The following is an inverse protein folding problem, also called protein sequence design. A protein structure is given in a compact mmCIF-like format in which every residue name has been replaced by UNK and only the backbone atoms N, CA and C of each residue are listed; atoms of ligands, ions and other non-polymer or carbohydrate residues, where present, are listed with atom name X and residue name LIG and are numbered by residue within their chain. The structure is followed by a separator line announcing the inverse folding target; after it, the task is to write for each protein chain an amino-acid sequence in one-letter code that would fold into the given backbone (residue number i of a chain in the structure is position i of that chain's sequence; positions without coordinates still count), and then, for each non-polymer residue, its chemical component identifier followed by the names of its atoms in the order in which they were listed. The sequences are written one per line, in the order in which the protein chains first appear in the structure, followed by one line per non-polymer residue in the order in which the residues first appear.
data_IF_657495494980
#
_entry.id   IF_657495494980
#
_cell.length_a   1.000
_cell.length_b   1.000
_cell.length_c   1.000
_cell.angle_alpha   90.00
_cell.angle_beta   90.00
_cell.angle_gamma   90.00
#
_symmetry.space_group_name_H-M   'P 1'
#
loop_
_entity.id
_entity.type
_entity.pdbx_description
1 polymer ?
#
# COMPACT_ATOMS: atom_id res chain seq x y z
N UNK A 1 21.02 -3.09 16.10
CA UNK A 1 20.52 -4.94 15.76
C UNK A 1 20.84 -5.07 14.74
N UNK A 2 20.93 -6.71 14.19
CA UNK A 2 21.07 -7.24 12.88
C UNK A 2 19.80 -7.70 12.44
N UNK A 3 18.94 -6.81 11.60
CA UNK A 3 18.24 -6.76 11.10
C UNK A 3 17.72 -7.86 9.73
N UNK A 4 16.93 -9.00 9.76
CA UNK A 4 16.68 -9.53 8.50
C UNK A 4 15.46 -9.05 7.75
N UNK A 5 15.51 -9.05 6.48
CA UNK A 5 14.07 -8.41 5.64
C UNK A 5 13.72 -9.14 4.73
N UNK A 6 12.61 -10.03 4.95
CA UNK A 6 12.43 -11.01 3.70
C UNK A 6 10.59 -10.30 2.88
N UNK A 7 11.12 -9.73 1.48
CA UNK A 7 10.18 -9.21 0.57
C UNK A 7 10.62 -10.28 -0.72
N UNK A 8 8.77 -10.47 -1.03
CA UNK A 8 9.06 -11.03 -2.57
C UNK A 8 9.38 -9.60 -3.36
N UNK A 9 8.96 -8.54 -3.53
CA UNK A 9 9.48 -7.01 -4.15
C UNK A 9 10.16 -6.09 -3.34
N UNK A 10 11.22 -5.79 -4.03
CA UNK A 10 12.14 -4.65 -3.22
C UNK A 10 12.51 -3.71 -4.08
N UNK A 11 12.81 -2.74 -4.07
CA UNK A 11 13.67 -1.54 -5.21
C UNK A 11 14.56 -2.10 -6.02
N UNK A 12 14.37 -1.90 -7.46
CA UNK A 12 13.91 -0.42 -8.24
C UNK A 12 12.39 -1.14 -8.62
N UNK A 13 12.01 -2.12 -8.29
CA UNK A 13 10.48 -2.37 -8.00
C UNK A 13 9.84 -1.40 -7.31
N UNK A 14 8.40 -0.90 -8.01
CA UNK A 14 7.59 -0.17 -6.88
C UNK A 14 7.36 -0.35 -5.42
N UNK A 15 8.20 -1.13 -4.66
CA UNK A 15 8.26 -1.79 -3.41
C UNK A 15 8.34 -0.60 -2.63
N UNK A 16 7.82 0.29 -1.93
CA UNK A 16 8.26 1.59 -1.53
C UNK A 16 8.35 1.10 0.32
N UNK A 17 7.18 0.47 0.60
CA UNK A 17 7.44 -0.10 2.06
C UNK A 17 8.56 -0.77 2.50
N UNK A 18 8.78 -1.87 1.99
CA UNK A 18 10.18 -2.31 2.17
C UNK A 18 11.73 -2.11 2.07
N UNK A 19 11.51 -0.98 1.08
CA UNK A 19 12.73 -0.36 0.71
C UNK A 19 12.94 0.84 1.66
N UNK A 20 11.92 1.47 1.59
CA UNK A 20 12.34 2.62 2.97
C UNK A 20 12.29 2.21 4.02
N UNK A 21 11.68 1.38 4.74
CA UNK A 21 12.00 0.50 5.75
C UNK A 21 13.43 -0.16 6.04
N UNK A 22 13.74 -0.12 5.32
CA UNK A 22 15.13 -0.84 5.03
C UNK A 22 16.30 -0.06 4.95
N UNK A 23 15.96 1.08 4.41
CA UNK A 23 17.05 2.35 4.31
C UNK A 23 17.17 3.33 5.57
N UNK A 24 15.25 3.22 6.38
CA UNK A 24 15.41 3.57 7.27
C UNK A 24 15.88 3.05 8.77
N UNK A 25 15.93 2.12 8.70
CA UNK A 25 16.38 0.89 10.19
C UNK A 25 17.76 1.11 9.68
N UNK A 26 18.72 1.20 8.47
CA UNK A 26 20.34 1.43 8.11
C UNK A 26 20.34 2.71 8.69
N UNK A 27 19.81 3.64 8.57
CA UNK A 27 20.27 5.11 8.86
C UNK A 27 19.95 5.02 10.50
N UNK A 28 19.07 4.67 10.95
CA UNK A 28 18.89 4.47 12.58
C UNK A 28 20.13 3.54 12.61
N UNK A 29 20.92 2.99 12.23
CA UNK A 29 22.21 1.77 12.97
C UNK A 29 22.40 0.89 13.27
N UNK A 30 20.94 0.09 12.30
CA UNK A 30 21.14 -1.64 12.37
C UNK A 30 21.68 -1.90 11.18
N UNK A 31 22.32 -3.21 11.16
CA UNK A 31 22.73 -3.84 10.54
C UNK A 31 21.89 -4.66 9.66
N UNK A 32 21.29 -4.18 8.49
CA UNK A 32 20.11 -4.76 7.56
C UNK A 32 20.37 -5.30 6.39
N UNK A 33 19.81 -6.97 6.19
CA UNK A 33 19.88 -7.40 5.46
C UNK A 33 18.73 -7.77 5.19
N UNK A 34 18.71 -7.97 3.74
CA UNK A 34 17.13 -7.94 2.72
C UNK A 34 17.24 -9.02 2.00
N UNK A 35 16.70 -10.31 1.87
CA UNK A 35 16.36 -10.74 0.92
C UNK A 35 15.09 -11.30 0.16
N UNK A 36 15.43 -10.84 -0.86
CA UNK A 36 14.37 -11.01 -2.15
C UNK A 36 14.20 -11.39 -3.34
N UNK A 37 13.56 -11.23 -4.91
CA UNK A 37 13.74 -11.64 -5.68
C UNK A 37 14.14 -10.38 -6.51
N UNK A 38 14.56 -11.44 -8.13
CA UNK A 38 14.94 -10.49 -8.79
C UNK A 38 13.62 -9.26 -9.48
N UNK A 39 14.49 -7.99 -9.78
CA UNK A 39 12.81 -7.43 -9.99
C UNK A 39 11.96 -7.85 -11.51
N UNK A 40 11.05 -8.01 -11.45
CA UNK A 40 10.22 -8.19 -12.99
C UNK A 40 8.45 -7.67 -12.39
N UNK A 41 8.64 -6.72 -11.32
CA UNK A 41 6.78 -6.16 -11.23
C UNK A 41 7.04 -5.33 -11.36
N UNK A 42 5.95 -4.40 -12.37
CA UNK A 42 4.63 -5.76 -12.78
C UNK A 42 4.53 -5.87 -14.10
N UNK A 43 5.54 -6.26 -14.85
CA UNK A 43 5.55 -6.46 -15.95
C UNK A 43 5.52 -8.60 -15.71
N UNK A 44 6.29 -8.52 -15.02
CA UNK A 44 6.41 -10.28 -14.91
C UNK A 44 7.80 -10.69 -15.46
N UNK A 45 8.07 -9.84 -16.20
CA UNK A 45 10.01 -9.88 -16.99
C UNK A 45 10.81 -9.76 -15.95
N UNK A 46 12.27 -10.30 -15.96
CA UNK A 46 13.17 -9.78 -15.35
C UNK A 46 13.82 -8.13 -16.36
N UNK A 47 13.78 -7.02 -15.17
CA UNK A 47 14.24 -5.58 -15.81
C UNK A 47 15.09 -5.77 -16.68
N UNK A 48 15.02 -4.76 -17.86
CA UNK A 48 16.20 -4.44 -18.63
C UNK A 48 17.77 -4.18 -17.68
N UNK A 49 18.74 -5.01 -18.35
CA UNK A 49 20.32 -4.84 -17.71
C UNK A 49 20.36 -5.89 -16.14
N UNK A 50 19.16 -6.39 -15.84
CA UNK A 50 19.45 -7.33 -15.04
C UNK A 50 19.32 -9.03 -15.73
N UNK A 51 20.13 -9.73 -14.66
CA UNK A 51 20.28 -10.68 -14.51
C UNK A 51 20.48 -11.97 -13.63
N UNK A 52 19.66 -13.08 -13.35
CA UNK A 52 19.18 -13.81 -12.50
C UNK A 52 20.31 -14.51 -12.23
N UNK A 53 21.11 -14.51 -10.51
CA UNK A 53 22.48 -15.01 -10.19
C UNK A 53 22.38 -15.54 -9.26
N UNK A 54 22.90 -16.88 -8.90
CA UNK A 54 22.74 -16.84 -7.09
C UNK A 54 23.12 -16.54 -5.86
N UNK A 55 24.38 -15.52 -6.53
CA UNK A 55 25.80 -14.69 -5.92
C UNK A 55 25.26 -13.13 -6.06
N UNK A 56 24.35 -12.61 -6.31
CA UNK A 56 23.67 -11.22 -5.96
C UNK A 56 23.74 -10.60 -5.48
N UNK A 57 24.78 -9.58 -4.36
CA UNK A 57 24.69 -8.83 -3.21
C UNK A 57 25.20 -7.91 -3.72
N UNK A 58 24.25 -6.90 -3.29
CA UNK A 58 24.79 -5.55 -3.40
C UNK A 58 24.95 -4.93 -1.72
N UNK A 59 25.40 -3.90 -1.28
CA UNK A 59 26.12 -3.69 -0.04
C UNK A 59 26.27 -1.91 -0.07
N UNK A 60 25.51 -1.51 0.73
CA UNK A 60 25.26 0.09 1.46
C UNK A 60 25.59 0.18 2.34
N UNK A 61 26.27 1.06 3.31
CA UNK A 61 26.41 1.17 4.38
C UNK A 61 26.68 -0.02 5.24
N UNK A 62 25.29 0.22 6.32
CA UNK A 62 24.54 -1.27 6.58
C UNK A 62 23.77 -1.52 6.41
N UNK A 63 23.30 -2.04 5.05
CA UNK A 63 22.33 -2.47 4.65
C UNK A 63 22.87 -3.48 2.75
N UNK A 64 22.62 -4.88 3.76
CA UNK A 64 23.30 -5.84 2.41
C UNK A 64 21.60 -6.22 1.90
N UNK A 65 22.04 -6.33 0.47
CA UNK A 65 20.27 -6.98 -0.42
C UNK A 65 21.10 -7.85 -0.97
N UNK A 66 20.82 -9.20 -0.76
CA UNK A 66 20.50 -10.30 -1.65
C UNK A 66 19.71 -10.71 -2.39
N UNK A 67 19.77 -11.01 -3.93
CA UNK A 67 18.82 -11.66 -4.87
C UNK A 67 18.95 -12.89 -5.03
N UNK A 68 17.80 -13.63 -4.89
CA UNK A 68 17.37 -14.86 -5.33
C UNK A 68 16.95 -15.28 -6.69
N UNK A 69 17.20 -16.05 -7.42
CA UNK A 69 16.50 -16.32 -8.48
C UNK A 69 15.08 -16.56 -8.42
N UNK A 70 14.21 -16.80 -9.27
CA UNK A 70 12.72 -16.93 -9.18
C UNK A 70 12.34 -16.99 -10.76
N UNK A 71 11.42 -17.83 -10.71
CA UNK A 71 11.02 -18.25 -12.39
C UNK A 71 9.82 -16.55 -12.31
N UNK A 72 10.39 -15.95 -13.25
CA UNK A 72 10.25 -14.72 -14.39
C UNK A 72 9.15 -15.31 -15.54
N UNK A 73 7.98 -15.61 -15.97
CA UNK A 73 7.35 -16.27 -16.53
C UNK A 73 6.17 -15.65 -17.27
N UNK A 74 5.68 -14.45 -16.84
CA UNK A 74 4.35 -13.28 -16.64
C UNK A 74 3.49 -13.65 -15.71
N UNK A 75 2.59 -12.71 -15.84
CA UNK A 75 1.64 -13.03 -14.76
C UNK A 75 0.42 -12.67 -15.34
N UNK A 76 0.42 -13.63 -16.15
CA UNK A 76 -1.56 -13.82 -16.92
C UNK A 76 -1.80 -15.11 -16.20
N UNK A 77 -1.28 -16.18 -16.03
CA UNK A 77 -1.97 -17.29 -15.57
C UNK A 77 -1.65 -17.75 -14.13
N UNK A 78 -2.47 -18.29 -13.36
CA UNK A 78 -2.44 -18.72 -12.30
C UNK A 78 -1.32 -19.84 -11.65
N UNK A 79 -0.79 -20.61 -12.86
CA UNK A 79 0.05 -21.28 -12.83
C UNK A 79 1.32 -21.07 -13.32
N UNK A 80 1.49 -19.83 -13.79
CA UNK A 80 3.01 -19.21 -13.85
C UNK A 80 3.58 -18.10 -12.45
N UNK A 81 1.90 -17.61 -11.35
CA UNK A 81 2.20 -17.44 -10.24
C UNK A 81 2.25 -17.92 -9.61
N UNK A 82 2.09 -19.22 -9.49
CA UNK A 82 2.35 -20.71 -8.41
C UNK A 82 3.70 -21.07 -8.85
N UNK A 83 4.26 -21.06 -9.82
CA UNK A 83 5.23 -21.03 -10.10
C UNK A 83 6.98 -20.38 -9.69
N UNK A 84 6.34 -19.14 -9.82
CA UNK A 84 7.24 -18.23 -9.29
C UNK A 84 7.14 -18.06 -7.83
N UNK A 85 5.66 -18.15 -6.85
CA UNK A 85 5.87 -18.33 -5.45
C UNK A 85 6.67 -19.54 -5.56
N UNK A 86 6.74 -20.96 -5.91
CA UNK A 86 7.58 -21.82 -5.34
C UNK A 86 9.00 -21.74 -5.24
N UNK A 87 8.98 -21.61 -6.94
CA UNK A 87 10.50 -21.24 -7.10
C UNK A 87 11.26 -20.00 -6.34
N UNK A 88 10.57 -19.18 -5.51
CA UNK A 88 11.38 -17.87 -4.88
C UNK A 88 11.62 -18.68 -3.38
N UNK A 89 10.37 -19.60 -2.71
CA UNK A 89 10.60 -20.49 -1.59
C UNK A 89 11.67 -21.19 -1.38
N UNK A 90 11.94 -21.70 -2.80
CA UNK A 90 12.68 -22.83 -2.98
C UNK A 90 14.09 -22.24 -2.90
N UNK A 91 14.54 -20.85 -4.11
CA UNK A 91 16.07 -19.93 -3.68
C UNK A 91 15.93 -19.30 -2.48
N UNK A 92 14.92 -19.01 -1.63
CA UNK A 92 15.42 -18.18 -0.19
C UNK A 92 15.26 -19.33 1.02
N UNK A 93 15.15 -20.73 0.35
CA UNK A 93 15.04 -21.84 0.91
C UNK A 93 17.02 -22.17 1.47
N UNK A 94 17.60 -21.78 0.17
CA UNK A 94 18.90 -22.39 0.17
C UNK A 94 20.05 -20.82 0.28
N UNK A 95 19.16 -19.60 0.43
CA UNK A 95 20.15 -18.60 0.56
C UNK A 95 20.02 -18.24 2.13
N UNK A 96 18.52 -18.40 2.88
CA UNK A 96 18.14 -18.12 4.65
C UNK A 96 19.55 -18.70 5.31
N UNK A 97 19.81 -19.34 5.06
CA UNK A 97 20.70 -20.75 6.33
C UNK A 97 22.26 -19.15 6.58
N UNK A 98 22.19 -18.84 5.14
CA UNK A 98 23.66 -18.42 5.34
C UNK A 98 23.71 -16.88 5.75
N UNK A 99 22.34 -16.53 5.24
CA UNK A 99 22.34 -14.81 4.82
C UNK A 99 21.55 -14.19 6.44
N UNK A 100 20.77 -15.01 7.13
CA UNK A 100 19.96 -14.45 7.62
C UNK A 100 20.53 -15.02 8.85
N UNK A 101 21.04 -16.37 9.15
CA UNK A 101 21.45 -17.27 10.46
C UNK A 101 21.46 -16.28 11.56
N UNK A 102 22.47 -15.31 11.99
CA UNK A 102 23.19 -14.74 12.66
C UNK A 102 22.12 -13.15 12.82
N UNK A 103 20.76 -13.24 12.12
CA UNK A 103 19.92 -11.68 12.82
C UNK A 103 19.25 -11.91 13.99
N UNK A 104 19.21 -10.77 14.45
CA UNK A 104 18.53 -10.81 15.98
C UNK A 104 17.29 -11.16 15.68
N UNK A 105 16.26 -10.27 14.97
CA UNK A 105 15.08 -10.57 14.30
C UNK A 105 14.75 -10.47 13.07
N UNK A 106 13.21 -11.40 12.48
CA UNK A 106 13.12 -11.09 11.08
C UNK A 106 11.92 -9.85 10.44
N UNK A 107 12.12 -9.04 9.87
CA UNK A 107 10.92 -8.61 9.27
C UNK A 107 10.05 -9.19 8.18
N UNK A 108 9.33 -9.41 7.96
CA UNK A 108 8.51 -10.01 6.90
C UNK A 108 7.62 -9.06 6.20
N UNK A 109 7.80 -8.98 5.28
CA UNK A 109 6.73 -7.99 4.46
C UNK A 109 5.33 -9.08 3.77
N UNK A 110 4.42 -9.26 4.23
CA UNK A 110 3.57 -10.46 4.15
C UNK A 110 2.84 -10.34 3.36
N UNK A 111 3.24 -11.15 1.56
CA UNK A 111 1.89 -11.23 0.62
C UNK A 111 1.55 -12.23 0.24
N UNK A 112 0.61 -12.78 -0.35
CA UNK A 112 0.37 -14.53 -0.50
C UNK A 112 1.67 -14.74 -1.17
N UNK A 113 2.31 -13.80 -1.76
CA UNK A 113 3.75 -14.54 -2.60
C UNK A 113 4.66 -14.47 -2.17
N UNK A 114 4.64 -14.09 -0.64
CA UNK A 114 5.94 -14.52 0.29
C UNK A 114 6.05 -16.23 1.20
N UNK A 115 4.30 -16.40 1.18
CA UNK A 115 3.94 -17.33 2.20
C UNK A 115 4.71 -18.57 2.50
N UNK A 116 4.97 -19.37 1.10
CA UNK A 116 6.06 -20.54 1.08
C UNK A 116 7.33 -20.27 1.83
N UNK A 117 7.68 -19.20 1.15
CA UNK A 117 9.19 -18.48 1.69
C UNK A 117 9.36 -18.44 3.10
N UNK A 118 8.21 -17.66 3.63
CA UNK A 118 8.02 -17.24 5.15
C UNK A 118 7.81 -18.78 5.93
N UNK A 119 7.10 -19.49 5.27
CA UNK A 119 6.82 -21.25 6.39
C UNK A 119 8.32 -21.73 6.19
N UNK A 120 8.93 -21.76 5.10
CA UNK A 120 10.45 -22.54 4.97
C UNK A 120 11.57 -21.66 5.33
N UNK A 121 11.30 -20.65 5.86
CA UNK A 121 12.24 -19.96 6.55
C UNK A 121 11.94 -19.75 8.32
N UNK A 122 10.37 -20.09 8.73
CA UNK A 122 10.28 -20.17 9.78
C UNK A 122 11.22 -21.60 10.30
N UNK A 123 10.32 -22.33 9.45
CA UNK A 123 11.40 -24.00 9.60
C UNK A 123 12.95 -24.06 9.28
N UNK A 124 13.47 -23.30 8.91
CA UNK A 124 15.01 -23.49 8.52
C UNK A 124 15.78 -22.65 9.57
N UNK A 125 15.11 -21.32 10.05
CA UNK A 125 15.86 -20.13 10.93
C UNK A 125 14.30 -20.58 12.33
N UNK A 126 14.58 -21.39 12.82
CA UNK A 126 13.37 -21.99 14.27
C UNK A 126 13.88 -20.70 15.83
N UNK A 127 15.46 -20.16 15.45
CA UNK A 127 15.64 -19.48 16.84
C UNK A 127 15.42 -17.94 16.36
N UNK A 128 15.00 -17.47 15.15
CA UNK A 128 15.10 -16.51 14.97
C UNK A 128 13.72 -15.41 14.89
N UNK A 129 13.21 -15.01 15.87
CA UNK A 129 12.01 -14.17 16.41
C UNK A 129 12.05 -13.30 15.01
N UNK A 130 10.32 -13.76 14.60
CA UNK A 130 9.71 -12.81 13.13
C UNK A 130 8.73 -12.07 13.50
N UNK A 131 8.69 -10.88 12.91
CA UNK A 131 7.60 -10.00 12.79
C UNK A 131 7.02 -10.01 11.49
N UNK A 132 5.81 -10.60 11.72
CA UNK A 132 5.42 -10.08 9.51
C UNK A 132 4.23 -8.59 10.01
N UNK A 133 4.82 -8.34 8.79
CA UNK A 133 3.76 -7.45 8.46
C UNK A 133 2.96 -7.46 7.04
N UNK A 134 1.23 -7.75 7.64
CA UNK A 134 0.21 -8.42 6.93
C UNK A 134 -0.09 -6.98 5.89
N UNK A 135 0.31 -7.60 4.74
CA UNK A 135 -0.54 -6.33 3.27
C UNK A 135 -2.06 -6.50 3.10
N UNK A 136 -1.61 -7.90 2.83
CA UNK A 136 -3.18 -8.56 2.24
C UNK A 136 -3.40 -10.22 2.80
N UNK A 137 -4.90 -10.17 3.61
CA UNK A 137 -5.45 -11.15 4.27
C UNK A 137 -5.95 -12.11 3.10
N UNK A 138 -5.38 -13.66 2.50
CA UNK A 138 -6.23 -14.72 2.12
C UNK A 138 -7.30 -14.64 2.47
N UNK A 139 -8.64 -14.56 1.87
CA UNK A 139 -9.79 -14.79 2.46
C UNK A 139 -9.94 -16.48 1.46
N UNK A 140 -10.90 -16.66 2.91
CA UNK A 140 -10.93 -18.15 2.06
C UNK A 140 -12.54 -17.86 0.58
N UNK A 141 -12.73 -17.18 0.29
CA UNK A 141 -13.60 -16.36 -0.64
C UNK A 141 -13.16 -16.09 -2.06
N UNK A 142 -11.54 -15.36 -1.81
CA UNK A 142 -11.00 -15.55 -3.01
C UNK A 142 -9.86 -16.54 -3.70
N UNK A 143 -10.27 -17.53 -2.68
CA UNK A 143 -9.74 -19.30 -2.99
C UNK A 143 -10.64 -19.83 -4.43
N UNK A 144 -12.06 -19.60 -4.07
CA UNK A 144 -12.77 -19.72 -5.29
C UNK A 144 -12.41 -19.38 -6.34
N UNK A 145 -12.31 -18.16 -6.53
CA UNK A 145 -12.31 -17.62 -7.86
C UNK A 145 -10.45 -18.66 -8.45
N UNK A 146 -10.07 -19.21 -7.82
CA UNK A 146 -8.71 -19.70 -7.98
C UNK A 146 -8.80 -21.34 -8.82
N UNK A 147 -10.53 -21.94 -8.87
CA UNK A 147 -10.67 -23.33 -9.36
C UNK A 147 -9.98 -24.55 -8.67
N UNK A 148 -9.00 -24.08 -7.84
CA UNK A 148 -8.43 -25.38 -6.60
C UNK A 148 -8.49 -25.26 -5.41
N UNK A 149 -9.80 -26.12 -4.80
CA UNK A 149 -9.73 -25.91 -3.61
C UNK A 149 -8.88 -26.28 -2.03
N UNK A 150 -7.42 -27.33 -2.81
CA UNK A 150 -6.56 -28.15 -2.46
C UNK A 150 -5.75 -27.13 -2.33
N UNK A 151 -5.52 -26.30 -3.51
CA UNK A 151 -4.18 -25.22 -2.73
C UNK A 151 -4.02 -23.89 -2.18
N UNK A 152 -5.95 -23.59 -2.11
CA UNK A 152 -6.66 -22.77 -1.46
C UNK A 152 -6.17 -23.25 -0.05
N UNK A 153 -6.69 -24.67 0.75
CA UNK A 153 -6.52 -25.01 1.38
C UNK A 153 -5.37 -25.43 2.21
N UNK A 154 -4.50 -25.73 1.62
CA UNK A 154 -2.73 -25.71 2.06
C UNK A 154 -2.29 -23.85 2.20
N UNK A 155 -2.60 -23.30 1.28
CA UNK A 155 -2.35 -21.91 1.74
C UNK A 155 -2.99 -21.83 2.77
N UNK A 156 -4.08 -22.35 3.01
CA UNK A 156 -4.56 -21.29 4.34
C UNK A 156 -3.84 -22.08 5.33
N UNK A 157 -3.77 -23.15 5.60
CA UNK A 157 -2.82 -24.26 6.61
C UNK A 157 -1.15 -23.83 6.75
N UNK A 158 -0.99 -23.00 6.31
CA UNK A 158 0.35 -22.94 5.98
C UNK A 158 0.59 -21.23 6.44
N UNK A 159 -0.75 -20.25 6.29
CA UNK A 159 -0.74 -19.36 7.02
C UNK A 159 -1.18 -19.33 8.09
N UNK A 160 -1.66 -20.42 8.65
CA UNK A 160 -2.30 -20.48 10.00
C UNK A 160 -1.32 -20.95 10.45
N UNK A 161 -0.01 -21.20 10.30
CA UNK A 161 1.27 -22.31 10.97
C UNK A 161 1.90 -20.91 11.30
N UNK A 162 2.13 -19.85 9.87
CA UNK A 162 3.07 -18.93 9.92
C UNK A 162 2.81 -18.36 10.96
N UNK A 163 1.22 -17.72 11.49
CA UNK A 163 0.66 -16.70 12.19
C UNK A 163 0.72 -17.31 13.70
N UNK A 164 0.61 -18.35 13.93
CA UNK A 164 0.83 -19.17 15.48
C UNK A 164 2.46 -19.24 15.70
N UNK A 165 2.89 -18.82 14.59
CA UNK A 165 4.49 -19.12 15.18
C UNK A 165 5.46 -17.76 14.90
N UNK A 166 5.16 -16.18 14.71
CA UNK A 166 5.13 -15.47 14.71
C UNK A 166 5.48 -15.09 15.84
N UNK A 167 6.52 -14.36 16.20
CA UNK A 167 6.50 -13.29 17.57
C UNK A 167 6.09 -12.29 17.21
N UNK A 168 5.65 -11.28 16.19
CA UNK A 168 4.97 -10.34 16.41
C UNK A 168 4.06 -10.44 15.17
N UNK A 169 2.72 -9.92 15.24
CA UNK A 169 2.43 -9.68 13.68
C UNK A 169 1.40 -7.91 13.55
N UNK A 170 1.71 -7.53 12.66
CA UNK A 170 1.57 -6.14 12.40
C UNK A 170 0.62 -6.22 11.06
N UNK A 171 -0.70 -6.04 11.00
CA UNK A 171 -1.53 -5.50 10.12
C UNK A 171 -1.45 -3.89 9.70
N UNK A 172 -1.81 -3.83 7.93
CA UNK A 172 -1.61 -2.90 7.40
C UNK A 172 -3.21 -1.88 7.15
N UNK A 173 -4.21 -2.24 7.80
CA UNK A 173 -5.55 -2.00 8.43
C UNK A 173 -6.55 -3.19 9.43
N UNK A 174 -7.52 -2.06 10.19
CA UNK A 174 -7.93 -2.20 11.32
C UNK A 174 -8.44 -3.35 11.16
N UNK A 175 -9.48 -3.75 10.01
CA UNK A 175 -10.14 -5.23 10.31
C UNK A 175 -9.55 -6.07 9.86
N UNK A 176 -8.30 -5.91 9.37
CA UNK A 176 -7.31 -7.19 9.45
C UNK A 176 -6.99 -7.82 10.48
N UNK A 177 -7.18 -7.27 11.70
CA UNK A 177 -6.84 -7.81 12.80
C UNK A 177 -7.69 -8.55 13.32
N UNK A 178 -8.99 -8.98 12.98
CA UNK A 178 -9.87 -9.66 13.38
C UNK A 178 -9.68 -11.01 12.50
N UNK A 179 -9.14 -10.60 11.28
CA UNK A 179 -9.62 -11.97 10.10
C UNK A 179 -8.06 -12.81 10.35
N UNK A 180 -6.81 -11.93 10.60
CA UNK A 180 -5.11 -12.95 11.26
C UNK A 180 -5.64 -13.58 12.20
N UNK A 181 -6.14 -12.94 13.65
CA UNK A 181 -6.70 -13.87 14.69
C UNK A 181 -7.56 -14.83 14.44
N UNK A 182 -8.82 -14.66 13.22
CA UNK A 182 -9.55 -15.84 12.99
C UNK A 182 -8.82 -16.61 12.35
N UNK A 183 -7.76 -16.78 11.53
CA UNK A 183 -6.79 -17.36 10.87
C UNK A 183 -5.55 -17.80 12.00
N UNK A 184 -5.62 -17.56 13.07
CA UNK A 184 -4.33 -18.42 14.43
C UNK A 184 -3.67 -17.39 15.05
N UNK A 185 -3.53 -16.04 14.69
CA UNK A 185 -2.49 -15.44 15.25
C UNK A 185 -3.44 -15.30 16.87
N UNK A 186 -1.95 -14.72 17.74
CA UNK A 186 -2.74 -14.55 18.92
C UNK A 186 -2.85 -13.16 19.10
N UNK A 187 -4.19 -12.87 19.92
CA UNK A 187 -4.91 -11.32 19.76
C UNK A 187 -3.80 -10.38 20.52
N UNK A 188 -3.47 -10.76 21.58
CA UNK A 188 -1.93 -10.08 22.35
C UNK A 188 -0.45 -9.61 21.42
N UNK A 189 -0.09 -10.55 20.47
CA UNK A 189 0.26 -9.94 19.28
C UNK A 189 0.39 -9.25 18.32
N UNK A 190 -0.93 -9.16 18.20
CA UNK A 190 -1.29 -8.09 16.55
C UNK A 190 -1.52 -6.78 17.59
N UNK A 191 -0.39 -5.85 16.23
CA UNK A 191 -0.90 -4.18 16.26
C UNK A 191 -0.78 -4.12 14.87
N UNK A 192 -2.21 -2.54 15.04
CA UNK A 192 -1.99 -1.64 13.64
C UNK A 192 -0.72 -1.16 13.24
N UNK A 193 -0.31 -1.42 11.89
CA UNK A 193 0.59 -0.60 11.74
C UNK A 193 0.65 -0.35 10.12
N UNK A 194 -0.41 1.00 9.73
CA UNK A 194 -0.45 1.33 8.92
C UNK A 194 0.31 2.02 7.84
N UNK A 195 0.11 1.71 6.30
CA UNK A 195 1.48 1.70 5.50
C UNK A 195 1.79 3.19 5.28
N UNK A 196 2.97 3.55 4.52
CA UNK A 196 3.36 4.91 4.50
C UNK A 196 3.04 5.22 2.91
N UNK A 197 3.53 6.45 2.71
CA UNK A 197 3.71 7.10 1.23
C UNK A 197 5.34 7.41 1.24
N UNK A 198 5.89 7.90 0.26
CA UNK A 198 6.74 8.40 -0.04
C UNK A 198 6.67 10.49 -0.11
N UNK A 199 7.13 10.52 1.43
CA UNK A 199 7.00 11.93 1.91
C UNK A 199 7.81 12.98 1.35
N UNK A 200 9.16 12.36 0.17
CA UNK A 200 9.80 13.14 -0.40
C UNK A 200 8.99 13.66 -1.68
N UNK A 201 8.12 12.72 -1.85
CA UNK A 201 7.27 12.97 -3.34
C UNK A 201 6.11 13.72 -2.83
N UNK A 202 5.22 13.34 -1.85
CA UNK A 202 3.94 13.26 -1.71
C UNK A 202 3.84 14.32 -0.15
N UNK A 203 4.09 15.75 -0.70
CA UNK A 203 3.92 16.25 0.69
C UNK A 203 2.73 17.93 0.02
N UNK A 204 2.43 18.93 0.80
CA UNK A 204 1.39 19.76 0.87
C UNK A 204 2.65 21.09 0.01
N UNK A 205 2.19 21.16 -1.33
CA UNK A 205 2.59 21.87 -2.26
C UNK A 205 1.44 23.21 -2.76
N UNK A 206 2.02 24.25 -2.82
CA UNK A 206 1.55 25.25 -3.96
C UNK A 206 1.41 24.81 -5.64
N UNK A 207 0.25 25.00 -5.51
CA UNK A 207 0.31 24.33 -7.27
C UNK A 207 1.12 25.52 -8.40
N UNK A 208 1.48 25.44 -9.08
CA UNK A 208 1.78 26.19 -10.24
C UNK A 208 1.06 26.88 -11.40
N UNK A 209 1.13 27.71 -12.17
CA UNK A 209 0.20 27.86 -13.34
C UNK A 209 -0.19 27.15 -13.94
N UNK A 210 0.70 26.18 -14.19
CA UNK A 210 0.92 24.84 -15.36
C UNK A 210 0.42 23.96 -14.61
N UNK A 211 0.21 23.21 -13.00
CA UNK A 211 -0.67 22.32 -12.48
C UNK A 211 -2.29 23.03 -12.51
N UNK A 212 -2.50 24.45 -12.12
CA UNK A 212 -3.86 24.79 -12.44
C UNK A 212 -4.51 25.00 -13.68
N UNK A 213 -4.21 25.35 -14.88
CA UNK A 213 -4.27 25.30 -16.32
C UNK A 213 -4.68 23.39 -16.81
N UNK A 214 -3.69 22.83 -16.11
CA UNK A 214 -4.08 20.90 -16.37
C UNK A 214 -5.60 20.67 -15.47
N UNK A 215 -5.35 20.96 -14.66
CA UNK A 215 -7.06 20.28 -13.76
C UNK A 215 -7.81 21.68 -13.83
N UNK A 216 -7.52 22.77 -13.47
CA UNK A 216 -8.66 23.39 -13.60
C UNK A 216 -8.88 24.26 -14.92
N UNK A 217 -10.60 24.27 -15.24
CA UNK A 217 -10.94 25.23 -16.86
C UNK A 217 -11.51 26.33 -16.36
N UNK A 218 -12.37 26.97 -15.10
CA UNK A 218 -12.53 28.02 -14.22
C UNK A 218 -12.87 27.86 -12.93
N UNK A 219 -13.62 28.65 -12.40
CA UNK A 219 -14.17 28.31 -10.75
C UNK A 219 -14.77 27.56 -9.96
N UNK A 220 -15.45 26.50 -10.55
CA UNK A 220 -16.19 25.40 -10.24
C UNK A 220 -14.97 24.52 -9.73
N UNK A 221 -15.73 23.83 -8.59
CA UNK A 221 -14.91 22.69 -7.54
C UNK A 221 -14.52 21.34 -8.86
N UNK A 222 -13.04 21.59 -8.51
CA UNK A 222 -12.73 20.09 -8.89
C UNK A 222 -12.16 18.93 -7.89
N UNK A 223 -12.94 17.55 -8.31
CA UNK A 223 -12.81 16.20 -7.46
C UNK A 223 -11.91 15.83 -8.53
N UNK A 224 -10.71 15.12 -8.06
CA UNK A 224 -9.83 14.47 -8.42
C UNK A 224 -9.55 13.23 -8.24
N UNK A 225 -9.40 12.13 -9.16
CA UNK A 225 -8.80 11.06 -8.92
C UNK A 225 -7.73 10.66 -9.88
N UNK A 226 -6.82 10.37 -9.04
CA UNK A 226 -5.23 10.28 -9.76
C UNK A 226 -4.77 8.61 -9.25
N UNK A 227 -4.50 8.05 -10.23
CA UNK A 227 -3.85 6.75 -10.16
C UNK A 227 -4.25 5.88 -11.94
N UNK A 228 -4.60 4.15 -11.04
CA UNK A 228 -4.41 3.13 -11.83
C UNK A 228 -6.44 3.67 -12.20
N UNK A 229 -6.58 3.42 -13.15
CA UNK A 229 -8.26 3.53 -14.34
C UNK A 229 -8.80 1.81 -14.41
N UNK A 230 -9.02 1.36 -13.27
CA UNK A 230 -9.69 -0.34 -13.17
C UNK A 230 -10.52 -0.78 -12.73
N UNK A 231 -11.06 -2.07 -12.62
CA UNK A 231 -12.34 -2.64 -11.94
C UNK A 231 -12.42 -2.37 -10.87
N UNK A 232 -11.35 -2.49 -9.85
CA UNK A 232 -11.38 -2.04 -8.42
C UNK A 232 -11.93 -1.12 -8.27
N UNK A 233 -11.79 0.05 -8.64
CA UNK A 233 -11.99 1.23 -8.67
C UNK A 233 -13.47 1.42 -8.77
N UNK A 234 -14.16 0.96 -9.68
CA UNK A 234 -15.60 1.45 -10.00
C UNK A 234 -15.45 2.85 -10.29
N UNK A 235 -15.19 3.36 -11.64
CA UNK A 235 -15.23 5.22 -12.10
C UNK A 235 -16.17 5.04 -12.37
N UNK A 236 -16.78 4.18 -13.11
CA UNK A 236 -18.47 4.28 -13.44
C UNK A 236 -19.30 5.14 -12.54
N UNK A 237 -19.21 4.92 -11.09
CA UNK A 237 -19.97 5.46 -10.67
C UNK A 237 -19.47 6.89 -10.22
N UNK A 238 -18.65 7.28 -10.32
CA UNK A 238 -18.00 8.80 -10.15
C UNK A 238 -18.20 9.08 -11.64
N UNK A 239 -18.34 9.23 -12.47
CA UNK A 239 -18.94 9.30 -14.02
C UNK A 239 -20.16 9.52 -13.81
N UNK A 240 -21.20 8.68 -13.57
CA UNK A 240 -22.41 8.86 -13.47
C UNK A 240 -22.65 10.23 -11.95
N UNK A 241 -22.35 10.17 -11.37
CA UNK A 241 -22.41 10.92 -10.06
C UNK A 241 -21.69 12.51 -10.94
N UNK A 242 -20.80 12.46 -11.63
CA UNK A 242 -20.39 14.22 -12.19
C UNK A 242 -21.02 14.36 -13.15
N UNK A 243 -21.56 13.52 -14.06
CA UNK A 243 -22.93 14.32 -15.30
C UNK A 243 -23.96 14.31 -15.04
N UNK A 244 -24.27 14.27 -13.36
CA UNK A 244 -25.85 14.87 -12.97
C UNK A 244 -25.23 16.28 -12.33
N UNK A 245 -24.17 16.46 -12.33
CA UNK A 245 -23.57 17.80 -12.19
C UNK A 245 -22.74 18.50 -12.33
N UNK A 246 -23.10 18.76 -13.93
CA UNK A 246 -22.18 18.79 -15.44
C UNK A 246 -21.68 21.04 -15.37
N UNK A 247 -22.78 21.62 -14.17
CA UNK A 247 -22.78 22.49 -13.68
C UNK A 247 -22.03 23.30 -12.79
N UNK A 248 -21.74 21.98 -11.93
CA UNK A 248 -21.23 22.55 -10.69
C UNK A 248 -19.77 21.76 -9.99
N UNK A 249 -19.32 20.93 -10.96
CA UNK A 249 -17.92 20.45 -10.61
C UNK A 249 -17.49 19.85 -11.98
N UNK A 250 -16.20 20.22 -11.65
CA UNK A 250 -15.15 18.78 -12.93
C UNK A 250 -15.01 18.05 -11.83
N UNK A 251 -14.87 16.61 -12.84
CA UNK A 251 -13.83 15.53 -12.66
C UNK A 251 -13.19 15.49 -13.14
N UNK A 252 -11.91 15.13 -12.70
CA UNK A 252 -10.57 15.08 -13.44
C UNK A 252 -10.03 13.45 -13.59
N UNK A 253 -9.87 12.95 -13.77
CA UNK A 253 -9.44 11.56 -13.84
C UNK A 253 -7.78 11.73 -14.36
N UNK A 254 -6.91 11.18 -13.74
CA UNK A 254 -5.55 11.34 -13.75
C UNK A 254 -5.31 10.04 -13.76
N UNK A 255 -4.74 9.74 -15.09
CA UNK A 255 -4.06 8.14 -15.07
C UNK A 255 -4.49 7.25 -15.99
N UNK A 256 -4.37 6.14 -16.01
CA UNK A 256 -4.79 4.86 -17.45
C UNK A 256 -4.92 3.71 -16.26
N UNK A 257 -5.01 2.73 -17.40
CA UNK A 257 -5.71 1.23 -16.86
C UNK A 257 -6.90 0.64 -17.78
N UNK A 258 -6.93 -0.62 -17.43
CA UNK A 258 -7.62 -1.87 -18.37
C UNK A 258 -9.45 -1.25 -18.29
N UNK A 259 -9.89 -0.34 -17.35
CA UNK A 259 -11.05 0.39 -18.18
C UNK A 259 -11.41 1.55 -18.41
N UNK A 260 -10.12 2.05 -18.84
CA UNK A 260 -10.48 3.23 -19.36
C UNK A 260 -10.91 4.09 -20.54
N UNK A 261 -10.81 2.58 -21.75
CA UNK A 261 -11.65 2.67 -22.44
C UNK A 261 -13.30 2.39 -22.07
N UNK A 262 -13.88 1.89 -21.24
CA UNK A 262 -15.42 1.89 -20.72
C UNK A 262 -15.37 3.31 -20.33
N UNK A 263 -15.06 3.42 -19.10
CA UNK A 263 -15.39 4.76 -18.40
C UNK A 263 -14.96 6.22 -19.24
N UNK A 264 -14.30 6.04 -20.47
CA UNK A 264 -14.06 7.28 -21.50
C UNK A 264 -16.02 7.10 -21.91
N UNK A 265 -16.12 5.94 -22.60
CA UNK A 265 -17.12 5.99 -23.10
C UNK A 265 -18.86 6.03 -22.87
N UNK A 266 -18.59 5.54 -21.55
CA UNK A 266 -19.80 5.73 -20.91
C UNK A 266 -20.03 7.67 -20.43
N UNK A 267 -18.35 8.52 -20.19
CA UNK A 267 -18.53 9.79 -20.31
C UNK A 267 -19.01 10.39 -21.45
N UNK A 268 -19.07 9.49 -22.83
CA UNK A 268 -19.23 10.60 -24.08
C UNK A 268 -21.12 9.62 -24.20
N UNK A 269 -21.21 8.43 -23.71
CA UNK A 269 -22.86 8.66 -23.57
C UNK A 269 -23.59 9.35 -23.07
N UNK A 270 -23.23 9.97 -21.80
CA UNK A 270 -23.72 10.62 -20.98
C UNK A 270 -23.55 12.38 -21.14
N UNK A 271 -22.78 12.29 -22.65
CA UNK A 271 -22.63 13.59 -22.70
C UNK A 271 -22.07 14.48 -21.65
N UNK A 272 -20.83 14.04 -20.63
CA UNK A 272 -20.82 14.40 -19.27
C UNK A 272 -19.34 15.09 -19.84
N UNK A 273 -19.65 16.37 -19.91
CA UNK A 273 -18.68 17.62 -20.54
C UNK A 273 -17.73 17.85 -19.34
N UNK A 274 -18.15 17.93 -17.93
CA UNK A 274 -17.26 17.69 -16.64
C UNK A 274 -16.41 16.90 -16.31
N UNK A 275 -16.25 15.72 -16.89
CA UNK A 275 -15.63 14.55 -17.12
C UNK A 275 -14.41 14.74 -17.62
N UNK A 276 -13.13 15.12 -17.26
CA UNK A 276 -12.02 14.68 -18.14
C UNK A 276 -10.90 14.02 -17.64
N UNK A 277 -10.26 13.63 -18.63
CA UNK A 277 -9.19 12.49 -18.83
C UNK A 277 -7.32 13.09 -18.82
N UNK A 278 -6.74 12.84 -18.25
CA UNK A 278 -5.28 12.98 -18.61
C UNK A 278 -4.70 11.94 -18.44
N UNK A 279 -3.51 12.16 -19.29
CA UNK A 279 -2.72 11.06 -19.43
C UNK A 279 -1.94 10.66 -17.92
N UNK A 280 -0.87 9.51 -17.69
CA UNK A 280 -0.71 9.52 -16.42
C UNK A 280 0.51 10.52 -16.35
N UNK A 281 0.68 10.84 -15.23
CA UNK A 281 2.15 12.15 -15.08
C UNK A 281 2.89 10.92 -13.85
N UNK A 282 4.22 11.74 -13.73
CA UNK A 282 5.25 11.38 -13.58
C UNK A 282 4.78 11.43 -11.57
N UNK A 283 5.34 10.56 -10.72
CA UNK A 283 5.19 11.17 -9.18
C UNK A 283 5.58 12.62 -8.76
N UNK A 284 6.41 13.15 -9.36
CA UNK A 284 7.04 14.15 -9.08
C UNK A 284 5.94 15.18 -9.14
N UNK A 285 5.13 15.18 -10.08
CA UNK A 285 4.14 16.13 -10.57
C UNK A 285 3.16 16.27 -9.68
N UNK A 286 2.74 15.24 -8.90
CA UNK A 286 1.34 14.96 -8.45
C UNK A 286 1.13 15.86 -6.98
N UNK A 287 2.39 16.45 -6.40
CA UNK A 287 2.02 17.50 -5.09
C UNK A 287 1.38 18.78 -5.56
N UNK A 288 1.61 18.88 -6.92
CA UNK A 288 1.00 20.44 -7.36
C UNK A 288 -0.27 20.16 -8.17
N UNK A 289 -0.22 18.82 -8.51
CA UNK A 289 -1.82 18.46 -9.18
C UNK A 289 -3.25 18.58 -8.41
N UNK A 290 -2.17 17.38 -6.90
CA UNK A 290 -3.32 17.27 -5.73
C UNK A 290 -3.73 18.53 -5.18
N UNK A 291 -2.62 19.41 -5.11
CA UNK A 291 -2.83 21.02 -4.66
C UNK A 291 -3.92 21.67 -5.31
N UNK A 292 -3.71 21.73 -6.68
CA UNK A 292 -4.86 22.08 -7.89
C UNK A 292 -6.15 21.60 -7.42
N UNK A 293 -6.78 20.73 -7.48
CA UNK A 293 -7.77 19.91 -7.11
C UNK A 293 -8.28 20.61 -5.94
N UNK A 294 -9.70 21.24 -5.55
CA UNK A 294 -10.44 20.75 -4.60
C UNK A 294 -10.42 19.60 -3.58
N UNK A 295 -10.93 18.12 -4.21
CA UNK A 295 -10.46 17.13 -3.75
C UNK A 295 -9.99 16.10 -4.21
N UNK A 296 -9.42 15.47 -3.58
CA UNK A 296 -8.93 13.87 -4.37
C UNK A 296 -10.04 12.52 -4.00
N UNK A 297 -10.44 11.89 -5.19
CA UNK A 297 -11.23 11.19 -5.23
C UNK A 297 -10.78 9.59 -4.70
N UNK A 298 -11.30 9.34 -3.78
CA UNK A 298 -10.97 7.75 -3.31
C UNK A 298 -12.35 6.79 -3.77
N UNK A 299 -12.16 6.10 -4.85
CA UNK A 299 -13.11 5.11 -5.45
C UNK A 299 -12.55 3.51 -4.82
N UNK A 300 -13.41 2.51 -4.28
CA UNK A 300 -13.34 1.20 -3.96
C UNK A 300 -14.60 0.52 -4.15
N UNK A 301 -14.85 -0.43 -4.73
CA UNK A 301 -16.02 -1.48 -5.16
C UNK A 301 -16.27 -1.73 -3.76
N UNK A 302 -17.50 -2.46 -3.66
CA UNK A 302 -17.77 -2.83 -2.44
C UNK A 302 -18.11 -4.75 -2.86
N UNK A 303 -16.31 -4.81 -2.80
CA UNK A 303 -16.06 -6.49 -2.21
C UNK A 303 -15.38 -6.18 -1.11
N UNK A 304 -15.71 -7.64 -0.49
CA UNK A 304 -15.08 -7.86 0.89
C UNK A 304 -13.57 -7.54 0.66
N UNK A 305 -12.76 -8.17 -0.08
CA UNK A 305 -11.57 -7.99 0.37
C UNK A 305 -10.65 -6.42 0.04
N UNK A 306 -11.80 -5.67 -0.38
CA UNK A 306 -11.21 -4.51 -0.49
C UNK A 306 -11.72 -3.17 0.90
N UNK A 307 -12.91 -4.00 1.87
CA UNK A 307 -13.37 -3.35 3.22
C UNK A 307 -11.94 -3.20 3.94
N UNK A 308 -11.04 -4.25 3.85
CA UNK A 308 -10.08 -3.99 4.95
C UNK A 308 -9.00 -3.25 3.74
N UNK A 309 -9.01 -2.80 3.20
CA UNK A 309 -8.18 -2.25 2.43
C UNK A 309 -8.05 -0.27 3.27
N UNK A 310 -6.50 0.23 3.06
CA UNK A 310 -6.16 1.54 3.17
C UNK A 310 -5.31 1.88 1.98
N UNK A 311 -6.20 2.37 0.59
CA UNK A 311 -5.13 2.73 -0.65
C UNK A 311 -4.04 3.34 -0.43
N UNK A 312 -3.10 3.45 -1.07
CA UNK A 312 -1.98 4.24 -1.11
C UNK A 312 -2.16 5.52 -2.05
N UNK A 313 -3.60 5.63 -2.43
CA UNK A 313 -3.97 7.22 -2.78
C UNK A 313 -4.36 7.89 -2.04
N UNK A 314 -5.36 7.50 -0.82
CA UNK A 314 -5.50 8.16 0.44
C UNK A 314 -4.31 8.40 1.33
N UNK A 315 -3.67 7.00 1.65
CA UNK A 315 -2.23 7.96 2.08
C UNK A 315 -1.18 9.14 1.58
N UNK A 316 -1.29 9.38 -0.17
CA UNK A 316 -1.12 10.40 -0.80
C UNK A 316 -1.83 11.26 -0.95
N UNK A 317 -2.86 11.54 -0.70
CA UNK A 317 -3.53 12.33 -0.30
C UNK A 317 -3.92 13.30 1.03
N UNK A 318 -3.73 12.39 2.25
CA UNK A 318 -3.70 13.06 3.39
C UNK A 318 -2.12 13.41 3.79
N UNK A 319 -1.18 12.93 3.32
CA UNK A 319 0.54 12.88 3.01
C UNK A 319 0.14 15.15 2.37
N UNK A 320 -0.04 14.93 1.33
CA UNK A 320 -0.42 16.08 0.84
C UNK A 320 -1.52 17.29 1.19
N UNK A 321 -2.21 17.55 2.38
CA UNK A 321 -3.21 17.91 3.06
C UNK A 321 -4.02 18.00 2.19
N UNK A 322 -4.28 17.11 1.38
CA UNK A 322 -5.82 17.38 0.38
C UNK A 322 -7.03 16.87 0.97
N UNK A 323 -7.56 17.46 1.17
CA UNK A 323 -9.18 16.90 1.13
C UNK A 323 -9.63 15.81 0.25
N UNK A 324 -10.61 15.18 1.36
CA UNK A 324 -10.69 13.85 0.47
C UNK A 324 -12.28 13.16 0.57
N UNK A 325 -12.77 13.31 -1.24
CA UNK A 325 -14.42 12.70 -0.98
C UNK A 325 -13.93 10.97 -1.33
N UNK A 326 -14.58 10.29 -0.34
CA UNK A 326 -14.59 8.35 -0.70
C UNK A 326 -15.83 8.13 -1.15
N UNK A 327 -15.59 7.06 -1.82
CA UNK A 327 -16.63 6.28 -2.63
C UNK A 327 -16.19 5.11 -1.90
N UNK A 328 -15.90 4.70 -0.80
CA UNK A 328 -15.91 2.92 -0.20
C UNK A 328 -16.36 2.61 0.84
N UNK A 329 -16.12 1.43 1.13
CA UNK A 329 -16.24 1.28 2.89
C UNK A 329 -15.26 0.78 3.43
N UNK A 330 -15.96 0.18 5.14
CA UNK A 330 -14.75 -0.41 5.54
C UNK A 330 -13.71 0.42 6.40
N UNK A 331 -12.35 0.11 6.07
CA UNK A 331 -11.04 0.92 7.10
C UNK A 331 -11.07 2.39 6.41
N UNK A 332 -11.35 2.57 4.98
CA UNK A 332 -11.12 3.43 3.93
C UNK A 332 -12.22 4.49 4.76
N UNK A 333 -13.19 3.97 4.43
CA UNK A 333 -14.22 5.24 4.99
C UNK A 333 -13.83 5.52 6.18
N UNK A 334 -13.96 4.74 7.37
CA UNK A 334 -13.89 4.83 8.84
C UNK A 334 -12.09 5.81 8.93
N UNK A 335 -11.24 5.84 8.31
CA UNK A 335 -10.26 6.43 8.67
C UNK A 335 -10.46 8.19 7.65
N UNK A 336 -11.24 8.23 7.45
CA UNK A 336 -11.10 9.86 6.40
C UNK A 336 -12.34 10.34 7.15
N UNK A 337 -13.54 9.52 7.95
CA UNK A 337 -14.41 10.01 8.83
C UNK A 337 -13.86 10.00 9.92
N UNK A 338 -13.36 9.36 10.75
CA UNK A 338 -12.28 9.71 11.94
C UNK A 338 -11.49 10.68 11.97
N UNK A 339 -10.54 11.19 10.94
CA UNK A 339 -9.42 12.30 10.45
C UNK A 339 -10.61 13.34 10.69
N UNK A 340 -11.88 13.22 10.09
CA UNK A 340 -12.83 14.67 9.78
C UNK A 340 -11.43 14.67 8.23
N UNK A 341 -11.10 14.14 7.66
CA UNK A 341 -10.36 14.71 6.05
C UNK A 341 -11.27 15.09 5.37
N UNK A 342 -12.27 15.23 5.09
CA UNK A 342 -13.36 15.12 3.93
C UNK A 342 -14.60 14.36 3.98
N UNK A 343 -15.04 14.06 2.98
CA UNK A 343 -16.98 13.25 2.94
C UNK A 343 -16.56 11.57 2.11
N UNK A 344 -17.72 10.98 2.91
CA UNK A 344 -17.76 9.60 2.24
C UNK A 344 -18.93 9.36 2.36
N UNK A 345 -19.34 8.08 1.66
CA UNK A 345 -20.07 7.98 1.22
C UNK A 345 -20.38 6.67 0.50
N UNK A 346 -20.93 5.80 0.74
CA UNK A 346 -21.31 3.87 0.09
C UNK A 346 -20.70 3.71 -1.28
N UNK A 347 -19.58 2.58 -1.13
CA UNK A 347 -19.18 2.53 -2.41
C UNK A 347 -20.58 2.19 -3.64
N UNK A 348 -20.42 2.30 -4.71
CA UNK A 348 -21.22 1.87 -6.05
C UNK A 348 -22.50 2.53 -5.92
N UNK A 349 -22.85 3.32 -4.84
CA UNK A 349 -23.68 4.19 -5.25
C UNK A 349 -23.77 6.14 -5.27
N UNK A 350 -23.83 6.02 -7.03
CA UNK A 350 -23.74 7.08 -7.57
C UNK A 350 -24.40 8.42 -7.54
N UNK A 351 -25.63 7.90 -6.71
CA UNK A 351 -26.66 8.97 -6.09
C UNK A 351 -26.31 9.72 -4.91
N UNK A 352 -25.63 8.98 -4.01
CA UNK A 352 -24.95 9.16 -2.85
C UNK A 352 -23.47 10.06 -3.07
N UNK A 353 -22.99 9.20 -3.90
CA UNK A 353 -22.13 10.26 -4.68
C UNK A 353 -21.87 11.72 -5.24
N UNK A 354 -22.85 11.77 -6.03
CA UNK A 354 -23.23 13.39 -6.13
C UNK A 354 -23.38 14.21 -5.19
N UNK A 355 -24.43 13.68 -4.09
CA UNK A 355 -24.66 14.37 -3.26
C UNK A 355 -23.88 14.64 -2.39
N UNK A 356 -22.66 13.54 -2.20
CA UNK A 356 -21.04 14.06 -1.73
C UNK A 356 -20.48 15.45 -2.78
N UNK A 357 -20.15 15.33 -4.20
CA UNK A 357 -20.08 16.17 -4.88
C UNK A 357 -20.65 17.46 -4.82
N UNK A 358 -21.80 17.40 -4.66
CA UNK A 358 -23.00 19.24 -4.37
C UNK A 358 -21.96 19.44 -3.29
N UNK A 359 -22.20 18.38 -2.14
CA UNK A 359 -22.24 19.07 -1.21
C UNK A 359 -20.36 19.98 -0.79
N UNK A 360 -19.61 19.14 -1.61
CA UNK A 360 -17.79 19.47 -1.44
C UNK A 360 -17.68 20.65 -2.12
N UNK A 361 -19.23 21.00 -3.37
CA UNK A 361 -18.62 22.38 -4.28
C UNK A 361 -19.37 23.50 -3.37
N UNK A 362 -20.09 22.95 -2.41
CA UNK A 362 -21.00 24.09 -1.42
C UNK A 362 -19.67 24.37 -0.41
N UNK A 363 -19.00 23.59 0.46
CA UNK A 363 -18.01 23.69 1.00
C UNK A 363 -16.90 25.30 0.67
N UNK A 364 -16.79 25.94 1.75
CA UNK A 364 -16.36 27.40 1.67
C UNK A 364 -14.82 26.95 1.62
N UNK A 365 -13.83 27.45 0.79
CA UNK A 365 -12.15 27.05 1.01
C UNK A 365 -11.70 27.14 2.35
N UNK A 366 -12.13 28.23 2.90
CA UNK A 366 -11.15 27.73 4.81
C UNK A 366 -11.79 26.39 5.47
N UNK A 367 -12.69 26.10 5.34
CA UNK A 367 -13.41 24.84 5.68
C UNK A 367 -12.71 23.05 4.83
N UNK A 368 -12.58 23.68 3.46
CA UNK A 368 -11.81 22.42 2.66
C UNK A 368 -10.26 22.52 3.09
N UNK A 369 -9.94 23.84 3.74
CA UNK A 369 -7.91 23.85 4.24
C UNK A 369 -7.93 23.07 5.33
N UNK A 370 -9.30 23.46 6.06
CA UNK A 370 -8.78 22.39 7.70
C UNK A 370 -9.35 20.93 7.41
N UNK A 371 -10.10 20.36 6.49
CA UNK A 371 -10.16 18.89 6.57
C UNK A 371 -9.00 18.66 5.67
N UNK A 372 -8.11 19.52 4.93
CA UNK A 372 -6.92 18.58 4.61
C UNK A 372 -5.61 18.85 5.53
N UNK A 373 -5.81 19.59 6.69
CA UNK A 373 -4.94 19.99 7.90
C UNK A 373 -5.20 18.39 9.02
N UNK A 374 -6.56 18.44 8.95
CA UNK A 374 -7.26 17.20 9.82
C UNK A 374 -6.13 16.00 9.45
N UNK A 375 -6.49 15.76 7.52
CA UNK A 375 -5.98 14.67 7.22
C UNK A 375 -4.37 14.41 7.28
N UNK A 376 -3.81 15.45 7.14
CA UNK A 376 -1.88 15.58 7.43
C UNK A 376 -1.69 15.54 8.68
N UNK A 377 -2.50 15.81 9.66
CA UNK A 377 -1.98 15.55 11.38
C UNK A 377 -2.54 14.15 11.47
N UNK A 378 -3.54 13.40 11.44
CA UNK A 378 -3.88 12.15 11.38
C UNK A 378 -2.87 11.04 10.31
N UNK A 379 -2.35 11.49 8.97
CA UNK A 379 -1.55 10.63 8.33
C UNK A 379 0.31 10.95 8.97
N UNK A 380 0.52 12.23 9.72
CA UNK A 380 1.67 12.08 10.20
C UNK A 380 1.52 11.40 11.74
N UNK A 381 0.75 10.96 12.56
CA UNK A 381 0.47 10.45 13.96
C UNK A 381 0.98 8.81 13.44
N UNK A 382 -0.07 8.49 12.38
CA UNK A 382 -0.67 7.49 11.97
C UNK A 382 0.36 6.48 10.84
N UNK A 383 0.45 6.93 9.87
CA UNK A 383 1.09 6.75 8.35
C UNK A 383 2.53 7.19 8.14
N UNK A 384 2.53 8.03 8.85
CA UNK A 384 4.36 8.98 8.10
C UNK A 384 5.64 7.64 8.33
N UNK A 385 6.37 7.59 7.69
CA UNK A 385 7.79 7.05 7.24
C UNK A 385 8.08 6.85 9.20
N UNK A 386 8.21 7.65 9.68
CA UNK A 386 9.49 7.43 11.01
C UNK A 386 8.36 6.86 12.07
N UNK A 387 6.47 7.04 12.34
CA UNK A 387 5.34 6.72 12.75
C UNK A 387 5.38 4.86 12.54
N UNK A 388 5.61 4.81 11.01
CA UNK A 388 5.76 3.44 10.60
C UNK A 388 6.75 2.62 11.31
N UNK A 389 8.06 2.96 10.67
CA UNK A 389 9.18 2.77 10.94
C UNK A 389 9.27 2.50 12.90
N UNK A 390 9.26 3.12 13.49
CA UNK A 390 9.03 3.66 15.04
C UNK A 390 8.39 2.38 15.76
N UNK A 391 7.28 2.18 14.82
CA UNK A 391 6.44 1.00 15.15
C UNK A 391 7.02 -0.91 14.78
N UNK A 392 7.49 -0.69 13.45
CA UNK A 392 8.20 -1.79 13.47
C UNK A 392 9.26 -1.92 14.13
N UNK A 393 10.16 -0.51 14.06
CA UNK A 393 11.19 -0.88 15.45
C UNK A 393 10.82 -1.92 16.20
N UNK A 394 9.97 -0.87 17.41
CA UNK A 394 9.51 -1.09 18.38
C UNK A 394 9.13 -3.20 18.40
N UNK A 395 8.38 -3.71 17.27
CA UNK A 395 7.98 -4.94 17.52
C UNK A 395 9.35 -5.91 17.02
N UNK A 396 10.62 -5.20 16.58
CA UNK A 396 11.51 -6.01 16.47
C UNK A 396 12.46 -6.34 17.37
N UNK A 397 12.47 -4.84 18.57
CA UNK A 397 12.88 -5.14 19.06
C UNK A 397 12.32 -5.90 20.73
N UNK A 398 10.95 -5.74 20.79
CA UNK A 398 9.99 -6.89 21.88
C UNK A 398 9.90 -8.35 21.09
N UNK A 399 10.47 -8.66 19.76
CA UNK A 399 10.65 -10.31 19.46
C UNK A 399 11.87 -10.33 19.74
N UNK A 400 12.79 -9.99 19.93
CA UNK A 400 14.25 -10.04 20.02
C UNK A 400 14.30 -10.19 21.85
N UNK A 401 13.28 -9.96 22.30
CA UNK A 401 13.30 -9.72 23.85
C UNK A 401 14.22 -8.61 24.12
N UNK A 402 14.17 -7.84 23.72
CA UNK A 402 15.14 -6.40 24.16
C UNK A 402 13.65 -5.33 24.62
N UNK A 403 14.54 -4.70 25.66
CA UNK A 403 13.29 -3.47 26.18
C UNK A 403 13.31 -2.21 25.41
N UNK A 404 12.29 -2.08 24.53
CA UNK A 404 12.23 -1.10 23.61
C UNK A 404 12.34 0.50 24.11
N UNK A 405 12.21 0.78 25.43
CA UNK A 405 12.81 1.89 26.08
C UNK A 405 14.20 2.12 26.33
N UNK A 406 15.31 1.45 26.40
CA UNK A 406 16.70 1.93 25.91
C UNK A 406 16.94 2.53 24.54
N UNK A 407 16.20 2.30 23.34
CA UNK A 407 16.50 3.03 22.42
C UNK A 407 15.98 4.53 22.40
N UNK A 408 15.08 4.82 22.90
CA UNK A 408 14.53 6.45 23.06
C UNK A 408 15.70 7.14 23.79
N UNK A 409 16.50 6.05 25.13
CA UNK A 409 17.35 7.43 25.50
C UNK A 409 18.03 7.44 25.08
N UNK A 410 19.01 6.57 24.56
CA UNK A 410 19.84 6.37 23.33
C UNK A 410 19.74 7.71 22.06
N UNK A 411 18.61 8.23 21.88
CA UNK A 411 18.46 9.05 20.78
C UNK A 411 18.50 10.28 21.26
N UNK A 412 17.89 10.40 22.41
CA UNK A 412 18.12 11.60 23.38
C UNK A 412 19.47 12.47 23.79
N UNK A 413 20.33 11.75 23.88
CA UNK A 413 21.67 12.01 24.18
C UNK A 413 22.72 12.02 22.52
N UNK A 414 21.86 12.09 21.71
CA UNK A 414 22.76 12.61 20.12
C UNK A 414 22.55 13.33 19.64
N UNK A 415 20.74 14.22 19.83
CA UNK A 415 20.80 15.22 18.97
C UNK A 415 20.73 17.01 20.25
#
# INVERSE_FOLDING_TARGET
MKIGILSYHFPPEPAFIPGSLAEELAARGHDVRVLTGFPDYPGGHVYPGWRQRWNHETHSQRLAVRRVPRYSGGVNSTGARVASYLSFAGSVSLAARRFLADVDALYVFQLPATTFATAAVFRLLPKVPAVLHVQDVWARDGAEAAGDGRWSARMGAAMTRIYRTAARVAVAAPSMRDLVVAAGADPARVQLVLNWTDERIFYPATPGAAARQMVRRDRRCVVMHAGTIGARQGLETAVRAAAALDRTMDLVLVGSGADERRVRGLAAELKAENVRFLARRSPVDMPELYAAADYQLIMLRDLPELRGMVPGKLQAALSCAAPVVASAGGDTAELVERARAGLSCPPEDWAALADRFWLAATIPPPARTEMGRRGRQTYLREMSLPAGVDRIERLLHEAAGRNPQAVGELRGNLA
#
